data_IF_341552780421
#
_entry.id   IF_341552780421
#
_cell.length_a   1.000
_cell.length_b   1.000
_cell.length_c   1.000
_cell.angle_alpha   90.00
_cell.angle_beta   90.00
_cell.angle_gamma   90.00
#
_symmetry.space_group_name_H-M   'P 1'
#
loop_
_entity.id
_entity.type
_entity.pdbx_description
1 polymer ?
#
# COMPACT_ATOMS: atom_id res chain seq x y z
N UNK A 1 -16.69 20.13 -58.18
CA UNK A 1 -15.30 20.08 -57.78
C UNK A 1 -15.21 20.69 -55.91
N UNK A 2 -14.18 20.51 -55.13
CA UNK A 2 -13.57 21.05 -53.84
C UNK A 2 -14.64 20.97 -52.93
N UNK A 3 -13.98 19.84 -51.87
CA UNK A 3 -14.84 20.05 -50.66
C UNK A 3 -14.06 21.71 -49.45
N UNK A 4 -14.53 21.64 -48.65
CA UNK A 4 -13.86 22.21 -47.76
C UNK A 4 -14.15 22.23 -46.06
N UNK A 5 -12.80 21.41 -45.31
CA UNK A 5 -12.92 21.21 -44.24
C UNK A 5 -12.94 21.84 -42.98
N UNK A 6 -13.77 21.30 -41.98
CA UNK A 6 -13.52 21.86 -40.87
C UNK A 6 -12.30 21.22 -40.34
N UNK A 7 -11.38 21.81 -39.70
CA UNK A 7 -10.11 21.41 -38.79
C UNK A 7 -10.08 22.32 -37.61
N UNK A 8 -10.41 21.28 -36.31
CA UNK A 8 -10.29 21.21 -34.90
C UNK A 8 -8.64 21.55 -34.85
N UNK A 9 -8.51 22.37 -33.82
CA UNK A 9 -7.00 22.80 -33.20
C UNK A 9 -6.55 21.77 -32.05
N UNK A 10 -6.06 20.68 -32.34
CA UNK A 10 -4.49 19.63 -31.98
C UNK A 10 -3.91 20.88 -30.47
N UNK A 11 -4.67 20.59 -29.53
CA UNK A 11 -3.86 21.52 -28.24
C UNK A 11 -2.86 20.07 -27.85
N UNK A 12 -1.41 20.39 -28.23
CA UNK A 12 -0.85 18.95 -27.54
C UNK A 12 -0.02 19.56 -26.36
N UNK A 13 -0.31 19.27 -25.33
CA UNK A 13 0.32 19.44 -23.79
C UNK A 13 1.08 18.29 -23.70
N UNK A 14 2.58 18.44 -24.62
CA UNK A 14 3.19 17.60 -24.42
C UNK A 14 3.83 17.86 -23.03
N UNK A 15 3.50 17.39 -21.39
CA UNK A 15 4.48 17.56 -20.32
C UNK A 15 5.81 16.44 -20.72
N UNK A 16 7.01 17.16 -19.93
CA UNK A 16 8.00 16.23 -20.01
C UNK A 16 8.05 15.41 -18.85
N UNK A 17 8.02 14.10 -18.41
CA UNK A 17 8.04 13.65 -17.35
C UNK A 17 9.24 13.34 -17.28
N UNK A 18 10.14 13.51 -16.52
CA UNK A 18 11.52 12.73 -15.73
C UNK A 18 11.76 11.81 -15.14
N UNK A 19 11.48 10.68 -15.67
CA UNK A 19 10.96 9.61 -14.98
C UNK A 19 12.33 8.88 -14.45
N UNK A 20 12.40 8.93 -12.83
CA UNK A 20 13.26 7.98 -11.82
C UNK A 20 12.37 7.33 -10.99
N UNK A 21 12.99 5.86 -10.24
CA UNK A 21 12.03 5.73 -9.58
C UNK A 21 12.19 4.74 -8.32
N UNK A 22 10.71 4.64 -7.36
CA UNK A 22 11.45 4.33 -5.98
C UNK A 22 10.92 3.29 -5.24
N UNK A 23 11.26 2.24 -5.22
CA UNK A 23 10.68 0.86 -4.87
C UNK A 23 10.52 1.24 -3.42
N UNK A 24 9.42 0.38 -2.32
CA UNK A 24 8.87 1.24 -0.73
C UNK A 24 9.44 1.75 0.01
N UNK A 25 9.01 2.47 0.62
CA UNK A 25 9.72 3.53 1.69
C UNK A 25 10.47 3.21 2.58
N UNK A 26 11.35 4.25 3.18
CA UNK A 26 11.91 3.63 4.41
C UNK A 26 11.98 2.85 5.38
N UNK A 27 10.73 3.26 5.82
CA UNK A 27 10.18 2.70 7.14
C UNK A 27 9.89 1.17 6.69
N UNK A 28 9.10 0.77 6.10
CA UNK A 28 8.60 -0.33 4.91
C UNK A 28 9.77 -1.53 5.05
N UNK A 29 11.09 -0.69 4.34
CA UNK A 29 12.31 -1.60 4.21
C UNK A 29 12.89 -1.84 5.03
N UNK A 30 12.71 -0.50 6.58
CA UNK A 30 13.38 -1.19 7.84
C UNK A 30 12.84 -2.54 8.03
N UNK A 31 11.35 -2.37 8.32
CA UNK A 31 10.66 -3.44 8.51
C UNK A 31 10.64 -5.15 8.04
N UNK A 32 10.83 -4.73 6.68
CA UNK A 32 11.62 -5.87 5.71
C UNK A 32 12.68 -6.48 6.58
N UNK A 33 13.76 -5.30 6.78
CA UNK A 33 15.02 -5.67 7.55
C UNK A 33 15.24 -6.39 8.75
N UNK A 34 13.92 -5.96 9.56
CA UNK A 34 13.66 -6.93 10.64
C UNK A 34 13.05 -8.19 10.62
N UNK A 35 12.04 -8.34 10.07
CA UNK A 35 11.48 -9.54 9.32
C UNK A 35 12.19 -10.37 8.87
N UNK A 36 13.40 -9.86 7.85
CA UNK A 36 14.08 -10.83 7.41
C UNK A 36 15.28 -10.99 8.23
N UNK A 37 16.13 -10.41 9.41
CA UNK A 37 16.60 -10.96 10.43
C UNK A 37 16.10 -11.96 11.57
N UNK A 38 14.83 -11.93 11.40
CA UNK A 38 14.03 -12.78 12.35
C UNK A 38 14.36 -14.56 11.33
N UNK A 39 13.78 -14.09 10.20
CA UNK A 39 13.81 -15.39 9.87
C UNK A 39 14.71 -16.18 9.51
N UNK A 40 15.96 -15.37 9.14
CA UNK A 40 17.15 -16.10 8.63
C UNK A 40 18.50 -16.45 9.47
N UNK A 41 17.93 -16.71 10.71
CA UNK A 41 18.81 -17.81 11.61
C UNK A 41 18.64 -18.78 12.46
N UNK A 42 17.28 -19.67 11.79
CA UNK A 42 16.97 -20.84 11.95
C UNK A 42 18.12 -22.19 12.54
N UNK A 43 19.16 -21.93 12.61
CA UNK A 43 20.35 -22.87 13.28
C UNK A 43 20.11 -23.79 14.89
N UNK A 44 19.07 -24.20 15.09
CA UNK A 44 19.02 -25.13 15.94
C UNK A 44 20.22 -25.74 16.54
N UNK A 45 21.07 -24.74 17.78
CA UNK A 45 22.09 -25.79 18.19
C UNK A 45 22.12 -26.30 19.76
N UNK A 46 21.23 -27.00 19.85
CA UNK A 46 20.69 -27.41 21.10
C UNK A 46 22.01 -28.64 21.88
N UNK A 47 22.57 -27.54 22.73
CA UNK A 47 22.83 -27.75 23.93
C UNK A 47 22.30 -28.17 25.56
N UNK A 48 22.53 -29.02 26.06
CA UNK A 48 21.92 -29.23 27.01
C UNK A 48 21.94 -28.25 28.29
N UNK A 49 21.01 -28.16 29.28
CA UNK A 49 20.91 -27.25 29.83
C UNK A 49 22.04 -26.74 31.21
N UNK A 50 22.43 -26.02 30.97
CA UNK A 50 23.60 -25.55 32.20
C UNK A 50 22.93 -24.66 33.19
N UNK A 51 22.75 -24.93 34.04
CA UNK A 51 21.52 -23.78 35.15
C UNK A 51 22.72 -22.51 35.44
N UNK A 52 21.91 -21.75 34.77
CA UNK A 52 22.32 -20.33 35.08
C UNK A 52 21.27 -19.37 35.84
N UNK A 53 21.36 -19.49 37.34
CA UNK A 53 20.63 -18.40 38.01
C UNK A 53 21.11 -17.40 37.98
N UNK A 54 20.29 -16.29 38.16
CA UNK A 54 20.00 -14.59 38.76
C UNK A 54 20.26 -13.81 37.23
N UNK A 55 19.81 -14.47 35.98
CA UNK A 55 19.57 -13.18 35.20
C UNK A 55 17.93 -12.10 35.53
N UNK A 56 18.32 -11.16 35.81
CA UNK A 56 16.98 -10.20 36.21
C UNK A 56 16.10 -10.65 35.33
N UNK A 57 15.23 -11.30 35.60
CA UNK A 57 13.76 -11.29 35.06
C UNK A 57 12.90 -9.88 34.37
N UNK A 58 13.66 -9.12 33.22
CA UNK A 58 13.12 -7.73 32.59
C UNK A 58 11.61 -7.93 32.86
N UNK A 59 10.97 -7.48 33.52
CA UNK A 59 9.97 -6.64 33.89
C UNK A 59 9.24 -6.66 32.33
N UNK A 60 7.92 -7.68 32.22
CA UNK A 60 7.21 -8.26 30.89
C UNK A 60 6.19 -6.91 30.94
N UNK A 61 6.89 -5.64 30.30
CA UNK A 61 5.83 -4.95 30.02
C UNK A 61 4.37 -5.20 30.02
N UNK A 62 3.26 -4.57 30.18
CA UNK A 62 1.82 -5.17 30.00
C UNK A 62 2.08 -4.57 28.36
N UNK A 63 0.93 -5.43 27.89
CA UNK A 63 0.42 -5.47 26.22
C UNK A 63 -1.30 -5.28 26.33
N UNK A 64 -1.51 -4.49 25.61
CA UNK A 64 -3.20 -4.17 25.48
C UNK A 64 -3.51 -5.27 24.47
N UNK A 65 -5.03 -5.55 24.65
CA UNK A 65 -5.70 -6.27 23.53
C UNK A 65 -6.14 -4.52 22.76
N UNK A 66 -6.68 -5.68 21.66
CA UNK A 66 -7.57 -4.54 20.93
C UNK A 66 -9.41 -4.70 21.07
N UNK A 67 -10.16 -3.43 21.54
CA UNK A 67 -11.40 -3.16 21.95
C UNK A 67 -12.19 -3.98 21.61
N UNK A 68 -13.34 -4.58 21.85
CA UNK A 68 -14.71 -5.22 21.32
C UNK A 68 -14.89 -4.07 20.45
N UNK A 69 -15.56 -3.64 19.72
CA UNK A 69 -16.26 -2.51 18.64
C UNK A 69 -16.67 -3.21 17.31
N UNK A 70 -18.14 -3.24 16.85
CA UNK A 70 -18.67 -3.70 15.85
C UNK A 70 -17.87 -3.15 14.74
N UNK A 71 -17.44 -1.94 14.67
CA UNK A 71 -16.20 -1.38 13.26
C UNK A 71 -15.01 -1.20 13.59
N UNK A 72 -14.52 -2.68 14.45
CA UNK A 72 -13.10 -2.78 14.03
C UNK A 72 -13.02 -4.46 13.66
N UNK A 73 -11.81 -4.54 13.25
CA UNK A 73 -11.49 -5.71 12.48
C UNK A 73 -10.24 -6.55 13.38
N UNK A 74 -10.26 -7.74 14.36
CA UNK A 74 -9.26 -8.11 14.75
C UNK A 74 -8.70 -9.43 13.52
N UNK A 75 -7.16 -8.70 13.61
CA UNK A 75 -6.49 -8.82 12.53
C UNK A 75 -5.97 -10.66 13.07
N UNK A 76 -5.38 -11.63 12.56
CA UNK A 76 -4.40 -12.66 13.05
C UNK A 76 -3.69 -12.77 13.33
N UNK A 77 -3.34 -13.21 14.64
CA UNK A 77 -1.94 -13.10 14.97
C UNK A 77 -1.58 -13.74 16.42
N UNK A 78 -0.74 -13.63 16.78
CA UNK A 78 -0.13 -14.62 18.27
C UNK A 78 0.54 -12.96 19.30
N UNK A 79 1.11 -12.45 19.01
CA UNK A 79 1.53 -11.03 19.76
C UNK A 79 0.93 -9.49 19.27
N UNK A 80 -0.05 -9.80 18.12
CA UNK A 80 -0.76 -8.32 17.91
C UNK A 80 -2.16 -8.40 18.64
N UNK A 81 -2.37 -8.92 19.62
CA UNK A 81 -3.58 -9.07 20.14
C UNK A 81 -4.90 -8.64 19.15
N UNK A 82 -5.19 -8.71 17.95
CA UNK A 82 -5.73 -8.05 16.86
C UNK A 82 -5.90 -7.08 16.45
N UNK A 83 -4.93 -6.43 17.08
CA UNK A 83 -4.58 -4.99 15.94
C UNK A 83 -4.06 -5.12 15.05
N UNK A 84 -3.76 -4.11 14.06
CA UNK A 84 -3.24 -4.07 12.96
C UNK A 84 -1.45 -3.97 12.58
N UNK A 85 -1.17 -4.76 13.33
CA UNK A 85 0.21 -4.97 13.54
C UNK A 85 0.57 -6.57 13.11
N UNK A 86 1.78 -6.78 12.76
CA UNK A 86 2.42 -8.03 12.25
C UNK A 86 2.19 -8.89 13.23
N UNK A 87 2.06 -9.99 12.83
CA UNK A 87 1.33 -11.11 13.58
C UNK A 87 2.33 -11.73 14.57
N UNK A 88 3.84 -11.16 14.68
CA UNK A 88 5.03 -11.28 16.32
C UNK A 88 5.10 -9.78 16.12
N UNK A 89 4.30 -8.97 16.60
CA UNK A 89 4.84 -7.76 16.84
C UNK A 89 3.85 -7.46 18.16
N UNK A 90 3.98 -7.05 18.95
CA UNK A 90 3.41 -7.28 20.27
C UNK A 90 3.29 -5.40 20.26
N UNK A 91 1.45 -5.06 20.96
CA UNK A 91 1.07 -4.32 21.18
C UNK A 91 1.60 -3.41 22.81
N UNK A 92 2.56 -3.22 23.12
CA UNK A 92 3.27 -3.01 24.22
C UNK A 92 2.97 -1.26 25.08
N UNK A 93 2.69 -1.58 26.26
CA UNK A 93 2.85 -0.49 26.95
C UNK A 93 3.99 0.99 26.64
N UNK A 94 3.43 2.14 26.25
CA UNK A 94 4.02 2.98 25.93
C UNK A 94 4.42 3.28 24.31
N UNK A 95 3.63 2.26 23.83
CA UNK A 95 3.80 2.27 22.64
C UNK A 95 2.38 2.17 21.50
N UNK A 96 2.52 2.25 19.89
CA UNK A 96 1.20 3.35 19.39
C UNK A 96 0.73 1.67 18.63
N UNK A 97 -0.77 1.32 18.50
CA UNK A 97 -1.01 0.11 17.78
C UNK A 97 -1.76 0.57 16.85
N UNK A 98 -2.10 0.68 15.40
CA UNK A 98 -2.27 0.41 14.51
C UNK A 98 -3.61 0.03 14.64
N UNK A 99 -5.12 0.47 14.05
CA UNK A 99 -6.14 -0.77 14.32
C UNK A 99 -7.04 -0.79 12.84
N UNK A 100 -7.31 -1.86 12.43
CA UNK A 100 -8.20 -2.41 11.07
C UNK A 100 -9.98 -1.85 11.84
N UNK A 101 -10.18 -1.40 10.30
CA UNK A 101 -11.68 -1.05 10.55
C UNK A 101 -12.37 -1.84 9.93
N UNK A 102 -13.73 -2.75 9.64
CA UNK A 102 -14.45 -2.85 8.86
C UNK A 102 -14.65 -2.44 7.07
N UNK A 103 -14.90 -3.00 6.02
CA UNK A 103 -15.05 -2.48 4.88
C UNK A 103 -15.48 -1.74 4.50
N UNK A 104 -15.06 -0.41 4.37
CA UNK A 104 -15.29 0.73 3.41
C UNK A 104 -15.37 1.77 4.61
N UNK A 105 -14.87 1.19 6.20
CA UNK A 105 -14.38 2.22 7.10
C UNK A 105 -12.69 2.63 6.95
N UNK A 106 -12.32 3.77 7.48
CA UNK A 106 -10.88 4.15 7.71
C UNK A 106 -10.57 4.78 9.19
N UNK A 107 -9.83 4.33 9.51
CA UNK A 107 -9.03 4.64 10.49
C UNK A 107 -9.40 6.31 11.38
N UNK A 108 -9.32 6.12 12.32
CA UNK A 108 -9.89 7.71 13.23
C UNK A 108 -9.39 7.99 14.41
N UNK A 109 -8.06 7.20 14.63
CA UNK A 109 -7.18 7.33 16.02
C UNK A 109 -6.03 6.89 14.98
N UNK A 110 -5.03 8.02 15.81
CA UNK A 110 -3.59 8.02 15.77
C UNK A 110 -3.34 9.19 16.64
N UNK A 111 -1.97 9.33 16.52
CA UNK A 111 -0.76 9.48 17.63
C UNK A 111 -1.03 11.56 17.03
N UNK A 112 -1.50 12.48 17.60
CA UNK A 112 -1.47 14.01 17.37
C UNK A 112 -0.58 14.54 16.79
N UNK A 113 -0.61 15.13 16.07
CA UNK A 113 0.63 16.39 14.82
C UNK A 113 1.57 15.47 14.74
N UNK A 114 1.78 13.97 14.41
CA UNK A 114 2.20 13.29 13.36
C UNK A 114 1.82 13.06 11.94
N UNK A 115 3.15 12.86 11.07
CA UNK A 115 3.50 13.52 10.23
C UNK A 115 3.15 12.39 8.77
N UNK A 116 3.69 12.24 7.53
CA UNK A 116 3.59 10.96 6.54
C UNK A 116 5.30 10.90 6.22
N UNK A 117 6.15 10.78 7.58
CA UNK A 117 7.41 11.07 7.62
C UNK A 117 7.77 9.61 8.44
N UNK A 118 8.92 8.64 8.36
CA UNK A 118 9.38 7.95 9.53
C UNK A 118 9.89 8.63 10.33
N UNK A 119 10.16 7.95 11.73
CA UNK A 119 9.35 6.80 12.29
C UNK A 119 7.45 7.20 12.41
N UNK A 120 7.64 8.44 12.39
CA UNK A 120 6.10 9.05 12.65
C UNK A 120 4.56 8.19 12.39
N UNK A 121 5.05 8.47 10.83
CA UNK A 121 4.01 7.58 9.78
C UNK A 121 3.90 6.03 10.85
N UNK A 122 4.63 5.67 11.53
CA UNK A 122 3.90 4.30 12.32
C UNK A 122 3.22 3.96 13.37
N UNK A 123 2.62 5.77 13.67
CA UNK A 123 2.11 6.13 14.91
C UNK A 123 0.42 6.23 15.14
N UNK A 124 0.15 4.91 14.44
CA UNK A 124 -0.97 4.95 13.88
C UNK A 124 -2.05 4.46 15.34
N UNK A 125 -2.96 4.27 15.67
CA UNK A 125 -4.44 3.64 16.08
C UNK A 125 -4.10 4.29 17.62
N UNK A 126 -4.15 3.18 19.11
CA UNK A 126 -4.41 3.56 20.51
C UNK A 126 -3.27 3.74 20.85
N UNK A 127 -2.87 4.16 21.75
CA UNK A 127 -2.42 4.29 22.57
C UNK A 127 -2.02 2.85 23.43
N UNK A 128 -1.17 2.15 24.19
CA UNK A 128 -1.12 1.37 24.71
C UNK A 128 -0.61 1.87 26.42
N UNK A 129 -1.50 2.49 27.24
CA UNK A 129 -1.30 3.06 28.42
C UNK A 129 -1.45 1.48 29.87
N UNK A 130 0.05 1.24 30.25
CA UNK A 130 -0.37 0.56 31.43
C UNK A 130 -1.00 -1.19 31.24
N UNK A 131 -1.32 -1.37 29.36
CA UNK A 131 -2.21 -2.59 29.23
C UNK A 131 -3.85 -1.95 28.97
N UNK A 132 -3.90 -0.69 28.95
CA UNK A 132 -5.06 -0.09 28.91
C UNK A 132 -5.22 0.60 27.29
N UNK A 133 -5.82 0.05 26.30
CA UNK A 133 -6.11 0.61 24.58
C UNK A 133 -6.68 2.27 25.02
N UNK A 134 -5.71 2.93 24.86
CA UNK A 134 -6.94 4.24 24.80
C UNK A 134 -7.02 5.19 23.54
N UNK A 135 -8.02 5.59 23.62
CA UNK A 135 -8.30 6.51 21.94
C UNK A 135 -7.77 8.39 22.38
N UNK A 136 -6.49 8.57 21.24
CA UNK A 136 -5.95 9.90 21.52
C UNK A 136 -7.25 11.13 21.46
N UNK A 137 -7.81 10.66 20.50
CA UNK A 137 -9.56 11.40 19.72
C UNK A 137 -10.67 10.66 20.55
N UNK A 138 -10.69 11.23 21.94
CA UNK A 138 -11.47 10.50 23.16
C UNK A 138 -12.70 10.84 21.75
N UNK A 139 -13.33 11.89 21.33
CA UNK A 139 -14.96 12.08 21.10
C UNK A 139 -14.73 12.05 19.96
N UNK A 140 -13.62 10.84 19.35
CA UNK A 140 -14.25 10.38 17.50
C UNK A 140 -14.15 8.88 18.01
N UNK A 141 -15.01 8.50 16.85
CA UNK A 141 -15.34 6.94 16.90
C UNK A 141 -13.83 6.13 16.70
N UNK A 142 -13.71 5.17 16.48
CA UNK A 142 -12.65 4.23 16.31
C UNK A 142 -12.48 4.15 14.72
N UNK A 143 -13.37 4.15 13.73
CA UNK A 143 -13.44 4.35 12.33
C UNK A 143 -14.49 5.13 11.84
N UNK A 144 -14.21 5.74 11.18
CA UNK A 144 -15.46 6.93 10.55
C UNK A 144 -15.61 6.07 8.79
N UNK A 145 -16.23 6.43 8.39
CA UNK A 145 -16.62 6.14 6.48
C UNK A 145 -15.93 6.89 5.76
N UNK A 146 -15.64 5.86 4.84
CA UNK A 146 -14.76 6.69 4.16
C UNK A 146 -15.85 7.00 2.77
N UNK A 147 -15.20 7.81 1.63
CA UNK A 147 -16.32 8.38 0.78
C UNK A 147 -17.19 7.58 -0.16
N UNK A 148 -17.34 6.46 0.43
CA UNK A 148 -18.08 5.11 -0.58
C UNK A 148 -18.53 5.43 -1.91
N UNK A 149 -17.52 6.32 -3.23
CA UNK A 149 -17.09 6.47 -3.99
C UNK A 149 -16.67 4.91 -5.18
N UNK A 150 -15.99 4.13 -4.10
CA UNK A 150 -15.36 2.95 -4.79
C UNK A 150 -15.74 1.56 -4.19
N UNK A 151 -16.02 0.31 -5.01
CA UNK A 151 -16.64 -0.34 -4.32
C UNK A 151 -15.36 -1.54 -5.34
N UNK A 152 -15.40 -3.01 -4.92
CA UNK A 152 -14.35 -4.11 -5.66
C UNK A 152 -15.90 -4.95 -5.75
N UNK A 153 -16.20 -4.90 -6.92
CA UNK A 153 -17.08 -6.38 -8.07
C UNK A 153 -16.57 -7.84 -8.43
N UNK A 154 -16.66 -8.75 -7.79
CA UNK A 154 -16.11 -10.28 -7.91
C UNK A 154 -16.81 -10.68 -9.20
N UNK A 155 -16.32 -10.96 -9.88
CA UNK A 155 -17.13 -11.97 -11.25
C UNK A 155 -16.16 -13.09 -11.53
N UNK A 156 -15.01 -13.20 -10.80
CA UNK A 156 -14.67 -14.44 -11.17
C UNK A 156 -14.85 -15.81 -9.70
N UNK A 157 -15.83 -16.15 -9.62
CA UNK A 157 -16.52 -16.76 -9.17
C UNK A 157 -15.98 -17.32 -7.41
N UNK A 158 -14.97 -17.60 -7.33
CA UNK A 158 -14.76 -17.54 -5.95
C UNK A 158 -13.84 -16.33 -5.34
N UNK A 159 -13.45 -16.34 -4.01
CA UNK A 159 -13.67 -15.44 -3.10
C UNK A 159 -12.23 -14.52 -2.96
N UNK A 160 -12.52 -13.14 -3.54
CA UNK A 160 -11.22 -12.35 -3.61
C UNK A 160 -10.47 -11.68 -2.08
N UNK A 161 -9.42 -11.79 -1.39
CA UNK A 161 -8.80 -11.19 -0.59
C UNK A 161 -8.31 -9.62 -1.22
N UNK A 162 -9.13 -8.54 -1.15
CA UNK A 162 -8.71 -7.38 -1.19
C UNK A 162 -7.81 -6.68 0.51
N UNK A 163 -6.26 -6.31 0.18
CA UNK A 163 -6.05 -6.35 1.60
C UNK A 163 -5.15 -4.68 2.14
N UNK A 164 -5.92 -4.41 2.76
CA UNK A 164 -5.26 -2.61 2.67
C UNK A 164 -4.47 -2.43 3.67
N UNK A 165 -3.33 -1.69 2.92
CA UNK A 165 -2.01 -1.50 3.37
C UNK A 165 -2.32 -0.47 5.08
N UNK A 166 -1.69 -1.05 6.21
CA UNK A 166 -2.14 -0.32 7.26
C UNK A 166 -1.34 1.17 7.54
N UNK A 167 -1.67 2.27 7.50
CA UNK A 167 -1.65 3.59 7.02
C UNK A 167 -2.61 4.60 8.24
N UNK A 168 -2.24 5.26 9.23
CA UNK A 168 -0.76 5.35 9.85
C UNK A 168 -0.34 3.65 10.09
N UNK A 169 0.63 3.12 10.59
CA UNK A 169 1.25 2.08 10.34
C UNK A 169 2.25 1.88 10.20
N UNK A 170 2.79 0.07 10.14
CA UNK A 170 3.73 -0.68 9.48
C UNK A 170 3.56 -0.49 7.74
N UNK A 171 3.08 -0.18 7.22
CA UNK A 171 2.53 -0.06 5.81
C UNK A 171 2.04 -1.73 5.42
N UNK A 172 1.80 -2.77 6.17
CA UNK A 172 1.89 -3.93 5.50
C UNK A 172 0.11 -4.14 5.25
N UNK A 173 -0.06 -4.85 4.27
CA UNK A 173 -1.53 -5.31 4.03
C UNK A 173 -2.54 -6.26 4.48
N UNK A 174 -2.42 -5.80 6.10
CA UNK A 174 -3.16 -6.71 7.16
C UNK A 174 -5.01 -6.21 7.10
N UNK A 175 -5.33 -5.55 6.63
CA UNK A 175 -6.79 -4.64 6.64
C UNK A 175 -7.51 -5.44 5.86
N UNK A 176 -8.38 -6.79 6.37
CA UNK A 176 -8.87 -7.71 5.46
C UNK A 176 -10.38 -7.50 5.01
N UNK A 177 -10.49 -7.03 3.49
CA UNK A 177 -11.54 -7.17 2.75
C UNK A 177 -11.63 -8.45 1.98
N UNK A 178 -13.19 -8.91 2.07
CA UNK A 178 -13.57 -10.37 1.48
C UNK A 178 -14.35 -10.04 0.21
N UNK A 179 -14.39 -10.26 -0.93
CA UNK A 179 -15.27 -9.67 -1.82
C UNK A 179 -16.15 -11.46 -2.37
N UNK A 180 -16.97 -11.72 -2.07
CA UNK A 180 -17.75 -12.65 -2.99
C UNK A 180 -18.78 -12.03 -3.86
N UNK A 181 -19.29 -11.06 -3.78
CA UNK A 181 -20.17 -10.30 -4.89
C UNK A 181 -19.60 -8.86 -5.19
N UNK A 182 -19.95 -8.60 -4.42
CA UNK A 182 -19.62 -6.06 -4.93
C UNK A 182 -20.21 -5.72 -3.08
N UNK A 183 -18.43 -5.35 -3.04
CA UNK A 183 -18.18 -4.17 -1.24
C UNK A 183 -17.57 -3.27 -1.67
N UNK A 184 -17.97 -2.69 -0.98
CA UNK A 184 -17.66 -1.05 -0.41
C UNK A 184 -15.78 -0.82 0.15
N UNK A 185 -14.90 -0.46 -0.81
CA UNK A 185 -14.23 -0.07 -0.35
C UNK A 185 -13.82 1.26 0.60
N UNK A 186 -12.84 0.94 1.24
CA UNK A 186 -12.18 2.27 2.02
C UNK A 186 -11.67 3.12 1.15
N UNK A 187 -12.15 4.60 1.18
CA UNK A 187 -11.66 5.56 0.38
C UNK A 187 -11.24 6.75 0.93
N UNK A 188 -10.39 6.97 1.68
CA UNK A 188 -10.10 8.41 2.55
C UNK A 188 -10.45 9.46 1.49
N UNK A 189 -11.50 10.81 2.39
CA UNK A 189 -11.21 11.61 2.39
C UNK A 189 -10.12 12.86 2.55
N UNK A 190 -9.99 14.09 1.96
CA UNK A 190 -9.00 14.66 1.97
C UNK A 190 -8.22 15.01 3.71
N UNK A 191 -9.42 15.12 4.84
CA UNK A 191 -9.35 15.50 6.20
C UNK A 191 -8.96 13.99 6.70
N UNK A 192 -8.54 12.78 6.19
CA UNK A 192 -7.77 11.74 6.58
C UNK A 192 -6.53 11.82 6.93
N UNK A 193 -6.02 11.17 7.43
CA UNK A 193 -4.29 11.47 8.12
C UNK A 193 -3.83 11.90 7.01
N UNK A 194 -2.67 12.66 7.15
CA UNK A 194 -1.98 13.69 5.99
C UNK A 194 -2.27 13.54 4.62
N UNK A 195 -3.75 13.81 4.31
CA UNK A 195 -4.59 13.71 3.25
C UNK A 195 -3.98 12.25 2.52
N UNK A 196 -4.22 11.45 3.13
CA UNK A 196 -3.40 10.21 2.71
C UNK A 196 -4.41 9.30 1.93
N UNK A 197 -4.17 8.13 0.70
CA UNK A 197 -4.72 7.80 -0.35
C UNK A 197 -5.01 6.03 0.83
N UNK A 198 -5.77 4.94 0.36
CA UNK A 198 -5.67 3.84 0.92
C UNK A 198 -5.40 2.94 -0.40
N UNK A 199 -4.29 2.11 0.02
CA UNK A 199 -3.66 0.85 -0.87
C UNK A 199 -4.04 -0.28 -0.39
N UNK A 200 -4.47 -0.78 -1.73
CA UNK A 200 -4.44 -2.14 -1.64
C UNK A 200 -3.76 -3.19 -2.30
N UNK A 201 -3.68 -4.34 -1.76
CA UNK A 201 -2.83 -5.95 -2.68
C UNK A 201 -4.18 -6.62 -2.97
N UNK A 202 -4.18 -6.90 -3.86
CA UNK A 202 -5.20 -7.72 -4.54
C UNK A 202 -5.21 -9.12 -5.04
N UNK A 203 -5.12 -10.24 -4.03
CA UNK A 203 -4.90 -11.53 -4.16
C UNK A 203 -5.78 -12.43 -5.87
N UNK A 204 -4.94 -13.46 -5.67
CA UNK A 204 -6.10 -14.65 -6.37
C UNK A 204 -7.35 -15.04 -6.28
N UNK A 205 -8.44 -15.13 -6.94
CA UNK A 205 -9.45 -15.52 -6.94
C UNK A 205 -8.85 -17.28 -6.14
N UNK A 206 -9.82 -17.39 -5.01
CA UNK A 206 -10.05 -18.35 -4.29
C UNK A 206 -9.31 -18.16 -2.80
N UNK A 207 -8.37 -17.15 -2.83
CA UNK A 207 -7.64 -16.33 -1.48
C UNK A 207 -8.76 -16.07 -0.72
N UNK A 208 -9.02 -16.50 0.39
CA UNK A 208 -9.71 -16.24 1.55
C UNK A 208 -8.53 -14.64 2.17
N UNK A 209 -9.45 -14.28 2.72
CA UNK A 209 -8.35 -12.68 3.90
C UNK A 209 -7.70 -13.41 4.48
N UNK A 210 -8.00 -14.63 5.37
CA UNK A 210 -7.08 -15.42 6.22
C UNK A 210 -5.90 -15.86 5.62
N UNK A 211 -5.54 -15.76 4.03
CA UNK A 211 -4.55 -16.21 3.52
C UNK A 211 -3.84 -15.36 2.63
N UNK A 212 -4.91 -14.25 2.08
CA UNK A 212 -4.14 -13.06 0.99
C UNK A 212 -4.24 -11.57 2.36
N UNK A 213 -4.13 -11.70 3.26
CA UNK A 213 -4.21 -10.43 4.20
C UNK A 213 -2.85 -10.69 5.27
N UNK A 214 -1.93 -11.67 4.73
CA UNK A 214 -0.95 -12.09 5.78
C UNK A 214 0.68 -12.04 4.61
N UNK A 215 1.82 -10.93 5.79
CA UNK A 215 2.43 -11.57 5.08
C UNK A 215 3.26 -12.82 4.27
N UNK A 216 3.45 -13.11 3.00
CA UNK A 216 3.66 -14.01 2.62
C UNK A 216 4.88 -14.55 2.10
N UNK A 217 5.23 -15.55 0.93
CA UNK A 217 6.78 -15.75 0.50
C UNK A 217 6.93 -15.39 -0.93
N UNK A 218 7.99 -15.29 -1.73
CA UNK A 218 8.05 -15.04 -3.43
C UNK A 218 7.41 -16.26 -3.96
N UNK A 219 7.51 -17.32 -3.33
CA UNK A 219 6.80 -18.68 -3.67
C UNK A 219 5.25 -18.76 -4.26
N UNK A 220 5.30 -17.96 -3.81
CA UNK A 220 3.27 -17.71 -3.63
C UNK A 220 2.89 -16.27 -4.25
N UNK A 221 2.01 -16.29 -5.03
CA UNK A 221 1.60 -14.94 -5.31
C UNK A 221 0.42 -14.23 -4.33
N UNK A 222 0.80 -14.40 -3.11
CA UNK A 222 -0.43 -13.78 -2.13
C UNK A 222 0.33 -12.79 -1.10
N UNK A 223 -0.62 -11.87 -0.53
CA UNK A 223 -0.34 -10.88 0.54
C UNK A 223 0.49 -9.99 -0.54
N UNK A 224 1.79 -9.72 0.25
CA UNK A 224 2.73 -8.38 -0.66
C UNK A 224 3.25 -8.89 -1.71
N UNK A 225 2.97 -10.27 -2.73
CA UNK A 225 3.28 -10.59 -3.31
C UNK A 225 2.34 -10.87 -4.77
N UNK A 226 1.13 -10.86 -4.16
CA UNK A 226 -0.29 -10.67 -5.07
C UNK A 226 -0.09 -9.78 -6.60
N UNK A 227 -0.43 -10.30 -7.73
CA UNK A 227 -0.30 -10.21 -8.74
C UNK A 227 -0.52 -8.46 -9.50
N UNK A 228 -1.52 -8.25 -8.27
CA UNK A 228 -1.91 -6.22 -8.18
C UNK A 228 -2.08 -6.22 -7.13
N UNK A 229 -2.14 -4.52 -7.73
CA UNK A 229 -2.36 -3.52 -6.30
C UNK A 229 -3.55 -2.42 -7.36
N UNK A 230 -3.97 -1.81 -6.10
CA UNK A 230 -5.07 -0.75 -6.13
C UNK A 230 -4.73 0.48 -5.13
N UNK A 231 -4.90 1.77 -5.54
CA UNK A 231 -5.30 3.01 -4.47
C UNK A 231 -6.23 3.44 -5.02
N UNK A 232 -6.62 4.28 -3.75
CA UNK A 232 -7.92 5.52 -4.07
C UNK A 232 -7.80 6.46 -2.78
N UNK A 233 -8.26 7.64 -3.26
CA UNK A 233 -8.50 8.79 -2.58
C UNK A 233 -9.77 9.66 -3.06
N UNK A 234 -10.22 10.81 -2.03
CA UNK A 234 -10.96 11.89 -2.57
C UNK A 234 -10.83 13.01 -2.41
N UNK A 235 -10.57 13.63 -3.18
CA UNK A 235 -9.70 15.42 -3.16
C UNK A 235 -11.02 16.24 -2.21
N UNK A 236 -10.82 17.41 -1.94
CA UNK A 236 -11.58 18.71 -1.73
C UNK A 236 -12.52 18.91 -2.59
N UNK A 237 -11.86 19.02 -3.46
CA UNK A 237 -12.96 19.09 -5.20
C UNK A 237 -14.51 18.40 -4.46
N UNK A 238 -14.35 17.14 -4.59
CA UNK A 238 -15.12 15.64 -4.16
C UNK A 238 -14.98 14.83 -5.38
N UNK A 239 -14.32 15.51 -6.62
CA UNK A 239 -13.42 14.23 -7.34
C UNK A 239 -12.29 13.12 -6.53
N UNK A 240 -12.91 11.74 -6.85
CA UNK A 240 -12.10 10.27 -6.77
C UNK A 240 -11.08 9.85 -7.85
N UNK A 241 -9.69 9.67 -7.26
CA UNK A 241 -8.58 9.27 -7.85
C UNK A 241 -9.27 7.75 -7.84
N UNK A 242 -8.65 6.85 -8.68
CA UNK A 242 -9.02 5.28 -8.82
C UNK A 242 -7.54 4.86 -9.67
N UNK A 243 -6.73 4.16 -8.88
CA UNK A 243 -5.85 3.24 -9.62
C UNK A 243 -5.72 1.83 -9.58
N UNK A 244 -5.08 1.26 -10.82
CA UNK A 244 -4.98 -0.12 -10.71
C UNK A 244 -3.95 -0.60 -11.44
N UNK A 245 -2.69 -1.36 -10.89
CA UNK A 245 -1.10 -1.43 -11.28
C UNK A 245 -1.05 -3.06 -11.26
N UNK A 246 0.16 -3.34 -12.27
CA UNK A 246 0.93 -4.42 -11.73
C UNK A 246 1.43 -4.23 -10.21
N UNK A 247 1.62 -5.38 -9.38
CA UNK A 247 2.28 -5.11 -7.95
C UNK A 247 4.12 -5.21 -8.64
N UNK A 248 5.08 -4.12 -8.46
CA UNK A 248 6.52 -4.54 -8.79
C UNK A 248 7.13 -5.50 -7.69
N UNK A 249 6.37 -6.00 -6.89
CA UNK A 249 6.88 -6.90 -5.77
C UNK A 249 7.00 -8.31 -6.70
N UNK A 250 5.55 -8.64 -7.27
CA UNK A 250 5.34 -9.65 -7.98
C UNK A 250 6.08 -9.62 -9.49
N UNK A 251 6.22 -8.83 -9.91
CA UNK A 251 7.27 -8.30 -11.71
C UNK A 251 8.69 -8.77 -10.96
N UNK A 252 9.01 -8.31 -9.43
CA UNK A 252 10.52 -8.45 -9.19
C UNK A 252 10.95 -10.03 -9.49
N UNK A 253 10.02 -10.70 -9.18
CA UNK A 253 10.00 -12.01 -8.74
C UNK A 253 10.48 -13.23 -10.07
N UNK A 254 10.56 -14.37 -9.23
CA UNK A 254 10.16 -15.48 -10.73
C UNK A 254 8.80 -15.67 -10.43
N UNK A 255 7.34 -15.24 -9.85
CA UNK A 255 5.80 -15.35 -9.97
C UNK A 255 5.97 -14.61 -11.26
N UNK A 256 6.28 -13.92 -11.83
CA UNK A 256 6.10 -12.96 -13.08
C UNK A 256 6.48 -14.02 -14.23
N UNK A 257 7.22 -15.30 -13.99
CA UNK A 257 7.03 -15.96 -15.40
C UNK A 257 5.53 -17.24 -15.33
N UNK A 258 4.35 -16.67 -14.04
CA UNK A 258 3.39 -17.35 -14.29
C UNK A 258 2.66 -16.43 -14.57
N UNK A 259 1.71 -16.37 -15.73
CA UNK A 259 1.06 -15.83 -16.15
C UNK A 259 -0.48 -15.65 -15.20
N UNK A 260 -1.05 -14.92 -14.58
CA UNK A 260 -2.34 -15.40 -13.67
C UNK A 260 -3.40 -15.26 -14.85
N UNK A 261 -4.62 -16.00 -14.15
CA UNK A 261 -5.93 -16.55 -14.88
C UNK A 261 -6.92 -15.59 -14.32
N UNK A 262 -6.65 -14.56 -14.00
CA UNK A 262 -7.70 -13.26 -14.20
C UNK A 262 -7.29 -12.07 -13.88
N UNK A 263 -7.74 -11.12 -14.20
CA UNK A 263 -7.43 -9.98 -14.38
C UNK A 263 -8.59 -8.68 -13.66
N UNK A 264 -7.82 -7.27 -13.69
CA UNK A 264 -8.79 -6.19 -13.15
C UNK A 264 -9.17 -5.06 -14.14
N UNK A 265 -9.92 -4.44 -14.40
CA UNK A 265 -10.31 -3.13 -14.96
C UNK A 265 -11.43 -2.70 -13.93
N UNK A 266 -11.52 -1.09 -14.29
CA UNK A 266 -12.42 0.23 -13.68
C UNK A 266 -13.59 0.49 -14.89
N UNK A 267 -14.56 0.20 -14.28
CA UNK A 267 -15.95 0.08 -14.89
C UNK A 267 -16.50 1.28 -13.87
N UNK A 268 -17.17 2.20 -14.46
CA UNK A 268 -17.85 3.56 -13.91
C UNK A 268 -19.28 3.30 -14.28
N UNK A 269 -20.48 3.00 -13.27
CA UNK A 269 -21.46 3.10 -13.99
C UNK A 269 -22.68 3.80 -14.05
N UNK A 270 -22.34 5.05 -13.73
CA UNK A 270 -22.75 6.35 -14.09
C UNK A 270 -22.48 7.02 -15.42
N UNK A 271 -21.25 6.58 -15.69
CA UNK A 271 -20.37 7.20 -17.31
C UNK A 271 -19.29 7.75 -16.46
N UNK A 272 -19.28 9.20 -16.87
CA UNK A 272 -18.64 10.79 -16.52
C UNK A 272 -17.11 10.53 -16.08
N UNK A 273 -16.57 9.13 -15.54
CA UNK A 273 -15.05 9.05 -15.61
C UNK A 273 -14.09 9.29 -16.48
N UNK A 274 -12.96 9.94 -16.42
CA UNK A 274 -11.78 9.71 -17.46
C UNK A 274 -10.98 9.43 -16.89
N UNK A 275 -9.87 8.46 -17.59
CA UNK A 275 -8.93 7.41 -18.41
C UNK A 275 -9.31 5.82 -17.93
N UNK A 276 -10.61 6.11 -19.12
CA UNK A 276 -11.12 4.75 -19.58
C UNK A 276 -11.00 4.75 -21.11
N UNK A 277 -10.58 3.47 -21.75
CA UNK A 277 -10.64 2.30 -20.53
C UNK A 277 -9.05 1.94 -19.28
N UNK A 278 -9.27 1.52 -18.33
CA UNK A 278 -8.15 1.16 -17.10
C UNK A 278 -8.12 -0.54 -16.94
N UNK A 279 -7.72 -1.22 -17.49
CA UNK A 279 -7.55 -2.83 -17.76
C UNK A 279 -6.63 -3.57 -17.90
N UNK A 280 -6.00 -4.42 -16.54
CA UNK A 280 -5.09 -5.37 -16.70
C UNK A 280 -5.79 -6.78 -16.90
N UNK A 281 -5.58 -6.98 -18.55
CA UNK A 281 -5.91 -8.43 -19.08
C UNK A 281 -4.48 -9.09 -19.21
N UNK A 282 -4.38 -9.79 -18.83
CA UNK A 282 -2.53 -10.56 -18.57
C UNK A 282 -3.05 -11.65 -19.73
N UNK A 283 -4.02 -11.85 -20.20
CA UNK A 283 -4.17 -13.12 -21.42
C UNK A 283 -4.08 -12.45 -22.95
N UNK A 284 -4.53 -11.27 -22.92
CA UNK A 284 -4.02 -10.04 -24.04
C UNK A 284 -2.77 -8.90 -23.80
N UNK A 285 -2.34 -8.83 -22.45
CA UNK A 285 -0.91 -7.50 -22.60
C UNK A 285 0.18 -8.71 -21.94
N UNK A 286 -0.10 -9.73 -21.74
CA UNK A 286 0.39 -10.47 -20.44
C UNK A 286 1.09 -10.14 -19.70
N UNK A 287 2.30 -10.87 -18.79
CA UNK A 287 3.15 -9.73 -17.19
C UNK A 287 3.10 -8.71 -17.32
N UNK A 288 2.84 -7.90 -17.09
CA UNK A 288 2.93 -6.38 -16.71
C UNK A 288 2.28 -5.43 -18.23
N UNK A 289 1.47 -6.14 -18.83
CA UNK A 289 0.59 -5.42 -19.78
C UNK A 289 -0.80 -4.74 -19.21
N UNK A 290 -0.69 -3.61 -20.10
CA UNK A 290 -1.89 -2.77 -19.34
C UNK A 290 -2.18 -1.99 -20.31
N UNK A 291 -3.98 -1.87 -20.95
CA UNK A 291 -5.16 -1.25 -21.98
C UNK A 291 -5.57 -0.31 -20.89
N UNK A 292 -4.72 1.30 -21.41
CA UNK A 292 -5.45 2.28 -20.86
C UNK A 292 -4.67 3.52 -22.09
N UNK A 293 -5.60 4.64 -21.67
CA UNK A 293 -5.53 5.70 -22.75
C UNK A 293 -4.14 6.22 -22.06
N UNK A 294 -4.38 6.72 -20.73
CA UNK A 294 -3.41 7.47 -19.78
C UNK A 294 -2.59 6.21 -18.96
N UNK A 295 -2.15 5.10 -20.01
CA UNK A 295 -1.15 4.31 -19.04
C UNK A 295 0.25 4.26 -19.34
N UNK A 296 0.87 4.47 -17.66
CA UNK A 296 1.90 4.94 -17.15
C UNK A 296 2.81 3.81 -16.47
N UNK A 297 3.87 3.90 -16.77
CA UNK A 297 5.07 2.74 -15.90
C UNK A 297 5.44 3.43 -14.77
N UNK A 298 5.74 2.80 -13.44
CA UNK A 298 6.18 3.35 -12.37
C UNK A 298 7.06 2.35 -11.59
N UNK A 299 7.08 2.56 -10.46
CA UNK A 299 8.22 1.94 -9.12
C UNK A 299 8.57 0.35 -10.51
N UNK A 300 9.47 -0.66 -9.99
CA UNK A 300 9.61 -1.77 -10.39
C UNK A 300 9.04 -2.00 -12.13
N UNK A 301 9.45 -0.61 -13.02
CA UNK A 301 8.40 -0.88 -14.41
C UNK A 301 7.19 -1.43 -14.23
N UNK A 302 6.19 -1.27 -13.61
CA UNK A 302 5.15 -1.73 -12.94
C UNK A 302 3.69 -0.16 -13.56
N UNK A 303 3.50 -1.16 -14.97
CA UNK A 303 2.28 -0.59 -15.43
C UNK A 303 0.99 -0.36 -14.69
N UNK A 304 0.82 1.26 -14.34
CA UNK A 304 -0.45 1.40 -13.94
C UNK A 304 -1.42 2.07 -14.92
N UNK A 305 -2.48 2.71 -14.56
CA UNK A 305 -3.40 3.57 -15.33
C UNK A 305 -4.21 4.18 -13.72
N UNK A 306 -4.85 5.01 -14.34
CA UNK A 306 -5.68 6.30 -13.45
C UNK A 306 -6.78 6.75 -14.02
N UNK A 307 -8.16 6.59 -13.10
CA UNK A 307 -9.89 6.69 -13.44
C UNK A 307 -9.75 7.98 -12.56
N UNK A 308 -10.38 9.24 -13.04
CA UNK A 308 -10.54 10.30 -12.24
C UNK A 308 -12.66 10.11 -12.53
N UNK A 309 -12.95 9.97 -11.09
CA UNK A 309 -14.58 9.55 -10.77
C UNK A 309 -15.04 11.14 -10.49
N UNK A 310 -15.65 11.87 -11.32
CA UNK A 310 -16.50 13.04 -10.76
C UNK A 310 -17.24 13.22 -9.40
N UNK A 311 -17.45 14.42 -8.77
CA UNK A 311 -17.83 14.43 -7.30
C UNK A 311 -19.42 13.77 -7.70
N UNK A 312 -20.07 12.62 -6.75
CA UNK A 312 -20.87 12.20 -6.57
C UNK A 312 -20.89 11.31 -7.70
N UNK A 313 -20.19 10.94 -8.53
CA UNK A 313 -20.30 9.33 -9.49
C UNK A 313 -19.62 8.24 -8.63
N UNK A 314 -19.56 7.10 -9.16
CA UNK A 314 -18.84 6.01 -8.49
C UNK A 314 -18.33 5.44 -9.77
N UNK A 315 -16.97 4.22 -8.90
CA UNK A 315 -16.01 3.02 -10.03
C UNK A 315 -16.64 2.14 -9.19
N UNK A 316 -16.41 0.84 -9.81
CA UNK A 316 -16.36 -0.59 -9.46
C UNK A 316 -14.61 -0.89 -10.15
N UNK A 317 -13.90 -1.47 -8.83
CA UNK A 317 -12.36 -2.28 -9.63
C UNK A 317 -13.44 -3.51 -9.63
N UNK A 318 -13.21 -3.96 -10.92
CA UNK A 318 -13.74 -5.23 -10.99
C UNK A 318 -12.76 -6.25 -11.41
N UNK A 319 -12.70 -7.80 -10.60
CA UNK A 319 -11.80 -8.51 -10.80
C UNK A 319 -12.69 -9.57 -11.85
N UNK A 320 -12.44 -10.03 -12.87
CA UNK A 320 -12.51 -11.58 -14.05
C UNK A 320 -11.40 -12.11 -14.12
N UNK A 321 -11.89 -13.42 -14.48
CA UNK A 321 -11.47 -14.63 -15.06
C UNK A 321 -10.83 -14.61 -16.49
N UNK A 322 -9.92 -14.82 -16.81
CA UNK A 322 -9.10 -14.20 -18.11
C UNK A 322 -9.69 -15.21 -19.56
N UNK A 323 -10.23 -16.59 -19.01
CA UNK A 323 -10.66 -17.42 -19.77
C UNK A 323 -12.20 -16.79 -20.35
N UNK A 324 -13.02 -15.84 -19.45
CA UNK A 324 -14.00 -15.52 -19.75
C UNK A 324 -14.83 -15.98 -18.85
N UNK A 325 -14.89 -16.77 -17.70
CA UNK A 325 -15.20 -17.47 -17.40
C UNK A 325 -16.23 -16.61 -16.22
N UNK A 326 -17.32 -16.57 -16.50
CA UNK A 326 -18.24 -15.97 -15.19
C UNK A 326 -18.23 -17.01 -13.63
N UNK A 327 -18.55 -16.21 -12.74
CA UNK A 327 -18.72 -16.87 -11.34
C UNK A 327 -19.89 -16.91 -11.20
N UNK A 328 -20.44 -18.00 -11.25
CA UNK A 328 -21.84 -18.17 -10.79
C UNK A 328 -21.93 -18.11 -9.26
N UNK A 329 -22.75 -17.03 -8.97
CA UNK A 329 -22.78 -16.63 -7.57
C UNK A 329 -23.24 -17.38 -6.63
N UNK A 330 -22.57 -17.63 -5.48
CA UNK A 330 -22.49 -18.95 -4.28
C UNK A 330 -24.23 -18.89 -4.24
N UNK A 331 -24.85 -19.84 -4.28
CA UNK A 331 -25.96 -19.92 -3.57
C UNK A 331 -25.99 -19.61 -2.28
N UNK A 332 -27.45 -18.32 -2.04
CA UNK A 332 -27.00 -17.99 -0.92
C UNK A 332 -27.95 -18.82 -0.04
N UNK A 333 -27.30 -19.57 0.97
CA UNK A 333 -27.67 -19.79 1.97
C UNK A 333 -28.52 -19.26 2.68
N UNK A 334 -30.13 -19.19 2.36
CA UNK A 334 -31.03 -18.98 2.84
C UNK A 334 -31.81 -19.64 4.53
N UNK A 335 -30.53 -20.61 4.68
CA UNK A 335 -31.32 -20.99 6.11
C UNK A 335 -31.50 -20.22 7.42
N UNK A 336 -32.28 -19.53 7.37
CA UNK A 336 -32.54 -18.46 8.52
C UNK A 336 -32.49 -18.84 10.11
N UNK A 337 -31.65 -18.69 10.58
CA UNK A 337 -31.68 -18.93 12.73
C UNK A 337 -33.38 -19.39 12.70
N UNK A 338 -33.61 -20.00 13.34
CA UNK A 338 -35.05 -20.91 14.42
C UNK A 338 -34.74 -20.11 15.23
N UNK A 339 -35.66 -18.84 15.62
CA UNK A 339 -35.43 -18.44 16.54
C UNK A 339 -36.22 -19.33 17.78
N UNK A 340 -36.09 -19.66 19.01
CA UNK A 340 -36.61 -20.54 19.80
C UNK A 340 -37.92 -19.58 20.35
N UNK A 341 -38.90 -20.31 20.71
CA UNK A 341 -40.37 -19.28 21.07
C UNK A 341 -40.06 -19.46 22.40
N UNK A 342 -40.56 -18.45 23.29
CA UNK A 342 -40.48 -18.51 24.96
C UNK A 342 -42.06 -17.96 24.76
N UNK A 343 -43.07 -18.62 25.38
CA UNK A 343 -44.03 -18.02 25.49
C UNK A 343 -44.12 -16.79 27.00
N UNK A 344 -44.96 -15.93 27.09
CA UNK A 344 -45.37 -14.91 27.86
C UNK A 344 -46.18 -13.95 27.42
N UNK A 345 -46.87 -13.64 28.56
CA UNK A 345 -48.57 -13.29 28.72
C UNK A 345 -49.22 -11.74 28.29
N UNK A 346 -50.15 -10.98 28.25
CA UNK A 346 -50.52 -9.99 27.80
C UNK A 346 -50.93 -9.49 29.00
N UNK A 347 -50.50 -7.73 29.19
CA UNK A 347 -51.50 -6.74 29.36
C UNK A 347 -51.47 -5.58 28.56
N UNK A 348 -53.10 -5.64 27.85
CA UNK A 348 -54.15 -5.04 28.39
C UNK A 348 -53.58 -3.41 28.48
N UNK A 349 -54.90 -2.52 27.86
CA UNK A 349 -54.77 -1.26 27.60
C UNK A 349 -55.25 0.01 28.25
N UNK A 350 -54.87 1.01 28.77
CA UNK A 350 -55.54 1.98 29.11
C UNK A 350 -54.91 3.30 28.36
N UNK A 351 -55.23 4.66 28.02
CA UNK A 351 -55.32 5.42 27.69
C UNK A 351 -55.87 6.96 28.59
N UNK A 352 -55.84 8.16 28.64
CA UNK A 352 -54.20 9.12 28.47
C UNK A 352 -54.38 9.98 29.83
N UNK A 353 -53.60 10.91 30.17
CA UNK A 353 -53.51 12.20 30.41
C UNK A 353 -52.75 13.19 29.58
N UNK A 354 -52.87 14.85 29.40
CA UNK A 354 -52.91 15.84 28.99
C UNK A 354 -51.80 16.86 29.59
N UNK A 355 -51.65 17.78 29.04
CA UNK A 355 -50.60 19.26 29.42
C UNK A 355 -49.54 18.76 29.86
N UNK A 356 -48.05 19.55 29.43
CA UNK A 356 -48.83 21.00 28.71
C UNK A 356 -47.21 21.92 28.51
N UNK A 357 -47.51 22.84 28.28
CA UNK A 357 -46.47 24.01 27.79
C UNK A 357 -46.76 25.43 27.28
N UNK A 358 -46.17 26.84 26.98
CA UNK A 358 -44.99 26.61 27.37
C UNK A 358 -44.88 27.84 28.61
N UNK A 359 -43.41 28.63 28.52
CA UNK A 359 -43.86 29.51 27.66
C UNK A 359 -42.11 30.59 26.84
N UNK A 360 -42.04 31.27 26.59
CA UNK A 360 -40.82 31.98 25.91
C UNK A 360 -40.17 33.02 26.03
N UNK A 361 -39.16 33.65 25.60
CA UNK A 361 -38.43 34.66 26.10
C UNK A 361 -37.17 35.23 25.26
N UNK A 362 -37.61 36.38 24.66
CA UNK A 362 -36.47 37.07 23.79
C UNK A 362 -34.78 37.65 24.77
N UNK A 363 -34.40 38.37 24.26
CA UNK A 363 -33.93 38.72 22.96
C UNK A 363 -32.53 39.40 22.89
N UNK A 364 -31.59 39.61 22.13
CA UNK A 364 -30.52 40.70 21.54
C UNK A 364 -29.73 41.40 22.57
N UNK A 365 -28.47 41.44 22.27
CA UNK A 365 -27.79 42.80 22.02
C UNK A 365 -26.33 42.28 21.25
N UNK A 366 -26.00 42.93 20.62
CA UNK A 366 -24.77 42.90 19.69
C UNK A 366 -23.39 43.85 20.33
N UNK A 367 -22.23 43.22 20.54
CA UNK A 367 -21.13 44.04 20.75
C UNK A 367 -19.96 43.64 19.67
N UNK A 368 -19.57 44.58 19.14
CA UNK A 368 -18.17 44.74 17.84
C UNK A 368 -16.79 44.96 18.56
N UNK A 369 -15.78 44.45 18.52
CA UNK A 369 -14.27 44.72 18.37
C UNK A 369 -13.57 44.29 17.63
N UNK A 370 -13.45 45.40 16.49
CA UNK A 370 -12.06 45.25 15.38
C UNK A 370 -11.12 45.12 16.12
N UNK A 371 -10.00 43.93 15.44
CA UNK A 371 -8.48 43.76 15.59
C UNK A 371 -7.74 43.52 14.41
N UNK A 372 -6.94 44.49 13.49
CA UNK A 372 -6.50 44.20 12.95
C UNK A 372 -5.34 43.48 13.02
N UNK A 373 -4.91 42.48 11.59
CA UNK A 373 -3.97 41.40 11.05
C UNK A 373 -3.90 42.16 9.99
N UNK A 374 -2.31 42.52 9.48
CA UNK A 374 -1.09 42.16 8.46
C UNK A 374 -0.94 41.34 7.87
N UNK A 375 -1.10 41.44 6.31
CA UNK A 375 -1.16 40.04 5.63
C UNK A 375 0.26 38.85 5.66
N UNK A 376 -0.03 37.98 6.06
CA UNK A 376 1.00 36.93 5.84
C UNK A 376 0.90 35.60 4.77
N UNK A 377 1.70 35.97 3.76
CA UNK A 377 1.88 35.23 2.45
C UNK A 377 1.24 33.43 2.72
N UNK A 378 0.47 33.44 2.59
CA UNK A 378 -0.16 32.75 2.04
C UNK A 378 0.57 31.45 0.79
N UNK A 379 1.66 30.87 0.71
CA UNK A 379 2.27 30.36 0.08
C UNK A 379 1.19 29.20 -0.37
N UNK A 380 0.30 29.09 -1.82
CA UNK A 380 -0.48 28.16 -2.17
C UNK A 380 0.43 26.63 -2.34
N UNK A 381 0.72 25.75 -1.90
CA UNK A 381 1.33 24.40 -2.10
C UNK A 381 0.22 24.26 -2.68
N UNK A 382 0.51 23.84 -4.28
CA UNK A 382 -0.65 22.97 -5.25
C UNK A 382 -0.56 21.40 -4.86
N UNK A 383 -1.68 21.19 -3.54
CA UNK A 383 -1.37 19.18 -3.60
C UNK A 383 -2.18 18.77 -4.68
N UNK A 384 -1.33 18.56 -5.59
CA UNK A 384 -1.31 17.49 -6.95
C UNK A 384 -1.98 16.32 -7.08
N UNK A 385 -3.41 16.20 -6.45
CA UNK A 385 -3.80 14.73 -6.04
C UNK A 385 -3.88 13.38 -7.61
N UNK A 386 -3.47 12.61 -7.15
CA UNK A 386 -2.91 11.45 -7.86
C UNK A 386 -1.89 10.95 -8.34
N UNK A 387 -0.87 11.76 -7.37
CA UNK A 387 0.33 11.08 -7.52
C UNK A 387 0.80 10.47 -5.83
N UNK A 388 1.35 9.54 -6.09
CA UNK A 388 1.40 8.70 -4.45
C UNK A 388 2.77 9.47 -4.14
N UNK A 389 3.30 9.82 -2.77
CA UNK A 389 4.33 10.64 -2.40
C UNK A 389 5.71 9.80 -2.17
N UNK A 390 6.15 9.70 -3.03
CA UNK A 390 7.28 9.20 -2.52
C UNK A 390 8.73 10.08 -3.21
N UNK A 391 9.50 10.41 -1.77
CA UNK A 391 10.33 11.10 -1.63
C UNK A 391 11.86 10.16 -1.41
N UNK A 392 13.01 10.63 -1.90
CA UNK A 392 14.34 9.96 -1.86
C UNK A 392 15.13 11.52 -1.26
N UNK A 393 16.35 10.87 -0.76
CA UNK A 393 17.42 11.41 -0.17
C UNK A 393 18.96 10.82 -0.37
N UNK A 394 19.39 11.41 -0.54
CA UNK A 394 20.78 10.67 -0.72
C UNK A 394 21.72 9.92 0.24
N UNK A 395 22.30 9.25 -0.48
CA UNK A 395 23.39 8.35 0.82
C UNK A 395 24.24 7.18 -0.05
N UNK A 396 25.18 7.31 -0.35
CA UNK A 396 26.43 6.31 -1.14
C UNK A 396 26.16 4.71 -0.13
N UNK A 397 25.60 3.66 -1.55
CA UNK A 397 25.97 2.68 -1.07
C UNK A 397 27.24 1.99 -1.18
N UNK A 398 28.27 1.54 -0.48
CA UNK A 398 29.58 1.08 -0.05
C UNK A 398 29.48 -0.81 0.03
N UNK A 399 29.55 -1.17 -1.84
CA UNK A 399 29.79 -2.16 -1.89
C UNK A 399 30.80 -3.37 -0.66
N UNK A 400 30.34 -4.24 -0.03
CA UNK A 400 31.13 -5.33 0.89
C UNK A 400 30.75 -6.64 0.55
N UNK A 401 32.07 -7.07 -0.71
CA UNK A 401 31.98 -8.49 -1.09
C UNK A 401 32.05 -9.61 0.05
N UNK A 402 31.27 -10.55 -0.07
CA UNK A 402 31.32 -11.78 0.84
C UNK A 402 32.60 -12.35 0.24
N UNK A 403 32.92 -12.33 1.82
CA UNK A 403 34.84 -13.25 2.09
C UNK A 403 34.23 -15.13 1.57
N UNK A 404 35.26 -15.24 0.53
CA UNK A 404 35.34 -16.64 -0.14
C UNK A 404 35.73 -17.17 0.97
N UNK A 405 35.44 -19.09 1.52
CA UNK A 405 36.14 -19.61 2.17
C UNK A 405 35.92 -20.87 1.49
N UNK A 406 37.07 -21.82 1.44
CA UNK A 406 37.66 -23.06 0.99
C UNK A 406 38.41 -23.77 1.84
N UNK A 407 38.78 -25.33 1.52
CA UNK A 407 39.34 -25.80 1.68
C UNK A 407 38.92 -26.85 3.27
N UNK A 408 38.45 -27.96 3.57
CA UNK A 408 38.77 -29.30 2.57
C UNK A 408 38.03 -30.35 3.11
N UNK A 409 37.84 -31.22 1.75
CA UNK A 409 38.73 -33.01 1.73
C UNK A 409 38.55 -33.85 2.56
N UNK A 410 37.77 -34.90 2.17
CA UNK A 410 37.84 -36.38 2.42
C UNK A 410 36.67 -37.01 0.93
N UNK A 411 37.39 -38.52 0.95
CA UNK A 411 38.82 -38.96 0.54
C UNK A 411 38.00 -40.89 -0.01
N UNK A 412 38.07 -40.92 -0.86
CA UNK A 412 38.97 -42.34 -1.30
C UNK A 412 38.58 -41.77 -3.49
N UNK A 413 39.42 -42.90 -3.86
CA UNK A 413 39.60 -44.12 -4.11
C UNK A 413 39.44 -44.54 -5.26
N UNK A 414 39.74 -45.00 -6.29
CA UNK A 414 41.00 -46.06 -6.44
C UNK A 414 42.14 -45.80 -7.90
N UNK A 415 43.15 -46.57 -8.71
CA UNK A 415 43.69 -46.62 -9.52
C UNK A 415 43.98 -45.89 -10.21
N UNK A 416 45.47 -45.31 -10.52
CA UNK A 416 46.69 -46.44 -11.39
C UNK A 416 46.06 -47.00 -12.81
N UNK A 417 46.92 -46.52 -13.69
CA UNK A 417 48.61 -46.11 -13.52
C UNK A 417 49.49 -45.46 -15.11
N UNK A 418 50.51 -45.65 -15.56
CA UNK A 418 51.18 -44.88 -16.37
C UNK A 418 51.07 -45.28 -17.79
N UNK A 419 51.33 -44.51 -18.44
CA UNK A 419 51.54 -44.63 -20.13
C UNK A 419 52.24 -43.12 -20.98
N UNK A 420 53.36 -43.27 -21.78
CA UNK A 420 53.91 -42.50 -22.61
C UNK A 420 54.93 -42.91 -23.16
N UNK A 421 56.14 -42.09 -24.46
CA UNK A 421 55.30 -40.97 -25.14
C UNK A 421 54.55 -41.40 -26.56
N UNK A 422 54.86 -40.62 -27.88
CA UNK A 422 55.91 -39.74 -28.36
C UNK A 422 55.08 -39.17 -29.46
N UNK A 423 56.16 -37.88 -29.73
CA UNK A 423 55.98 -37.35 -31.40
C UNK A 423 54.41 -37.00 -32.02
N UNK A 424 54.70 -35.48 -32.78
CA UNK A 424 55.62 -35.15 -33.26
C UNK A 424 55.13 -33.81 -33.95
N UNK A 425 56.15 -32.95 -34.49
CA UNK A 425 56.44 -31.20 -34.13
C UNK A 425 55.18 -30.68 -35.12
N UNK A 426 54.95 -29.40 -35.04
CA UNK A 426 55.56 -28.27 -35.53
C UNK A 426 55.38 -27.24 -35.19
N UNK A 427 55.61 -26.23 -34.72
CA UNK A 427 55.80 -24.73 -34.23
C UNK A 427 57.12 -23.94 -35.23
N UNK A 428 56.83 -22.22 -35.43
CA UNK A 428 57.38 -21.49 -34.59
C UNK A 428 56.93 -19.96 -34.62
N UNK A 429 56.51 -19.57 -33.15
CA UNK A 429 57.10 -18.15 -33.38
C UNK A 429 56.65 -16.73 -33.75
N UNK A 430 55.74 -15.85 -33.05
CA UNK A 430 55.99 -15.46 -31.81
C UNK A 430 56.72 -13.96 -32.23
N UNK A 431 55.49 -12.49 -32.03
CA UNK A 431 56.44 -11.36 -31.42
C UNK A 431 55.26 -10.13 -30.87
N UNK A 432 55.61 -9.98 -29.78
CA UNK A 432 55.83 -9.33 -29.04
C UNK A 432 56.93 -7.98 -28.47
N UNK A 433 57.39 -6.85 -27.83
CA UNK A 433 56.86 -6.18 -26.99
C UNK A 433 56.34 -5.01 -26.13
N UNK A 434 56.10 -4.71 -25.44
CA UNK A 434 56.48 -3.22 -24.12
C UNK A 434 56.46 -1.91 -24.38
N UNK A 435 56.84 -1.01 -23.90
CA UNK A 435 56.44 -0.75 -22.09
C UNK A 435 56.29 0.98 -22.13
N UNK A 436 55.56 0.81 -21.11
CA UNK A 436 55.57 2.22 -19.89
C UNK A 436 55.81 3.69 -20.14
N UNK A 437 55.65 4.51 -19.51
CA UNK A 437 55.29 6.26 -19.74
C UNK A 437 54.18 6.47 -18.35
N UNK A 438 55.00 7.28 -17.46
CA UNK A 438 54.17 7.58 -16.41
C UNK A 438 54.25 9.27 -16.35
N UNK A 439 52.78 9.64 -15.49
CA UNK A 439 53.15 11.63 -15.04
C UNK A 439 52.57 12.67 -14.93
N UNK A 440 51.63 12.98 -14.47
CA UNK A 440 51.69 14.22 -13.94
C UNK A 440 51.15 15.17 -14.47
N UNK A 441 50.22 16.05 -13.89
CA UNK A 441 49.82 17.27 -12.87
C UNK A 441 48.80 18.59 -14.56
N UNK A 442 48.15 19.50 -14.24
CA UNK A 442 47.51 20.70 -14.85
C UNK A 442 45.99 20.40 -15.85
N UNK A 443 44.96 21.12 -15.62
CA UNK A 443 45.10 22.42 -14.78
C UNK A 443 44.67 23.17 -15.83
N UNK A 444 43.45 23.88 -16.04
CA UNK A 444 42.35 24.94 -16.03
C UNK A 444 40.76 24.54 -16.22
N UNK A 445 39.60 25.05 -15.94
CA UNK A 445 39.54 26.59 -14.97
C UNK A 445 38.96 27.58 -16.40
N UNK A 446 37.79 27.78 -16.21
CA UNK A 446 36.71 28.93 -16.21
C UNK A 446 36.77 29.50 -17.72
N UNK A 447 35.20 29.31 -18.11
CA UNK A 447 34.49 30.57 -18.58
C UNK A 447 33.01 30.30 -18.85
N UNK A 448 32.31 30.97 -18.76
CA UNK A 448 31.51 32.50 -18.55
C UNK A 448 30.71 32.77 -18.49
N UNK A 449 29.70 33.63 -17.50
CA UNK A 449 28.38 33.67 -17.11
C UNK A 449 27.92 34.94 -18.13
N UNK A 450 26.65 35.51 -18.12
CA UNK A 450 25.56 36.67 -18.27
C UNK A 450 25.32 36.08 -19.67
N UNK A 451 24.41 36.28 -20.48
CA UNK A 451 23.40 37.79 -20.05
C UNK A 451 21.98 37.36 -19.21
N UNK A 452 21.32 37.95 -18.79
CA UNK A 452 19.94 37.35 -18.38
C UNK A 452 19.03 39.42 -18.38
N UNK A 453 17.52 39.81 -18.02
CA UNK A 453 16.81 40.18 -18.08
C UNK A 453 16.58 41.00 -19.18
N UNK A 454 15.09 41.25 -19.32
CA UNK A 454 14.76 42.33 -19.70
C UNK A 454 12.96 41.98 -19.85
N UNK A 455 11.67 42.96 -20.10
CA UNK A 455 10.82 42.20 -20.24
C UNK A 455 9.83 41.78 -19.36
N UNK A 456 9.29 42.05 -18.36
CA UNK A 456 7.89 41.71 -17.16
C UNK A 456 7.41 43.03 -16.87
N UNK A 457 6.73 43.06 -18.72
CA UNK A 457 5.50 44.71 -18.12
C UNK A 457 4.67 44.12 -19.73
N UNK A 458 3.14 44.53 -19.34
CA UNK A 458 2.00 44.12 -19.99
C UNK A 458 1.60 42.46 -19.89
N UNK A 459 0.31 42.36 -19.48
CA UNK A 459 -0.85 42.95 -19.46
C UNK A 459 -1.34 43.18 -18.11
N UNK A 460 -2.50 44.10 -18.25
CA UNK A 460 -3.74 44.15 -16.99
C UNK A 460 -4.65 43.34 -17.34
#
# INVERSE_FOLDING_TARGET
MRFSTFQAALGSASILFSAQPVAANLGHRQAHAQYARRHGHGHSHSRPAGELVGAPKVARKATCTLPDDPDLVHIPGAANNGFAMSPDQSCEDGTWCPIACVPGKVMAQWKPNTKYTYPESMDGGLYCNGGTAEKPFENSPYCVDGTGTVKAVNKAGSVVAFCQTVLPGNEAMLIPTEVTDTVTLAVPGPDYWAGTAAHYYINPPGTSTSKGCVWGTPSEPVGNWSPYVAGANTLASGETFVKIAWNPEFLGEALAKTTPTFGLKIECPGGGCNGLPCTIDPSKGGVGGLDSPDAATGVGNAAFCVVTVPKGGTANIVVFNTDGSQGSAPPSSSKAPEKPTTSAAKPTTHPPSTSSAPPTTTSTTSSSTTVSSAPSSSSSDIFVGGVFQEQTAQGQSTHYPAPNNATASAGTGSGAASASPTADAVSPVSATPTNEGAAAEGGSAIAGLVVALIAAAALF
#
